data_IF_821212492398
#
_entry.id   IF_821212492398
#
_cell.length_a   1.000
_cell.length_b   1.000
_cell.length_c   1.000
_cell.angle_alpha   90.00
_cell.angle_beta   90.00
_cell.angle_gamma   90.00
#
_symmetry.space_group_name_H-M   'P 1'
#
loop_
_entity.id
_entity.type
_entity.pdbx_description
1 polymer ?
#
# COMPACT_ATOMS: atom_id res chain seq x y z
N UNK A 1 2.33 15.62 2.88
CA UNK A 1 3.65 14.57 2.80
C UNK A 1 3.74 14.84 1.64
N UNK A 2 4.68 14.78 0.82
CA UNK A 2 5.17 15.23 -0.27
C UNK A 2 4.69 13.93 -1.74
N UNK A 3 3.63 13.96 -2.40
CA UNK A 3 3.45 12.77 -3.44
C UNK A 3 4.10 12.84 -4.47
N UNK A 4 5.47 13.30 -4.95
CA UNK A 4 6.30 13.80 -6.15
C UNK A 4 6.78 12.22 -6.44
N UNK A 5 6.89 11.51 -5.28
CA UNK A 5 7.58 9.68 -5.33
C UNK A 5 6.72 9.07 -6.70
N UNK A 6 5.47 8.97 -6.66
CA UNK A 6 4.60 8.62 -7.46
C UNK A 6 4.81 8.72 -9.13
N UNK A 7 5.16 9.57 -9.00
CA UNK A 7 5.76 10.14 -10.71
C UNK A 7 6.91 9.73 -10.84
N UNK A 8 7.75 9.37 -9.50
CA UNK A 8 9.34 9.25 -10.23
C UNK A 8 9.72 8.18 -10.67
N UNK A 9 9.73 8.32 -11.77
CA UNK A 9 10.46 6.61 -12.64
C UNK A 9 11.64 5.93 -12.19
N UNK A 10 12.33 7.06 -11.65
CA UNK A 10 13.79 6.10 -11.05
C UNK A 10 13.49 5.75 -9.76
N UNK A 11 12.38 6.01 -9.18
CA UNK A 11 11.94 5.08 -7.86
C UNK A 11 11.14 3.95 -7.72
N UNK A 12 10.21 4.34 -8.84
CA UNK A 12 9.71 2.89 -9.36
C UNK A 12 10.30 1.95 -9.53
N UNK A 13 11.44 2.76 -10.68
CA UNK A 13 11.99 1.67 -11.56
C UNK A 13 13.26 0.49 -10.47
N UNK A 14 13.23 1.64 -9.29
CA UNK A 14 14.15 0.61 -8.01
C UNK A 14 13.28 -0.21 -7.47
N UNK A 15 12.52 0.10 -7.29
CA UNK A 15 11.48 -0.79 -6.17
C UNK A 15 11.19 -2.02 -7.13
N UNK A 16 10.64 -2.07 -8.48
CA UNK A 16 10.77 -3.21 -9.41
C UNK A 16 11.55 -4.04 -9.78
N UNK A 17 12.78 -3.21 -9.65
CA UNK A 17 14.19 -3.83 -9.92
C UNK A 17 15.07 -4.97 -8.63
N UNK A 18 14.51 -4.55 -7.28
CA UNK A 18 14.75 -5.04 -6.14
C UNK A 18 13.99 -5.57 -5.73
N UNK A 19 12.50 -6.10 -6.00
CA UNK A 19 11.72 -6.68 -5.22
C UNK A 19 11.83 -8.29 -5.13
N UNK A 20 12.59 -8.51 -5.67
CA UNK A 20 13.38 -9.85 -4.98
C UNK A 20 14.58 -9.83 -4.18
N UNK A 21 15.52 -8.59 -3.95
CA UNK A 21 16.29 -8.64 -3.03
C UNK A 21 16.07 -8.03 -1.48
N UNK A 22 16.69 -8.91 -0.43
CA UNK A 22 16.12 -8.75 1.00
C UNK A 22 16.51 -7.25 1.05
N UNK A 23 15.69 -6.82 1.73
CA UNK A 23 15.72 -5.17 2.01
C UNK A 23 16.98 -4.86 3.24
N UNK A 24 17.45 -6.05 3.84
CA UNK A 24 19.02 -5.64 4.65
C UNK A 24 19.86 -5.69 4.04
N UNK A 25 20.00 -6.22 2.95
CA UNK A 25 20.68 -6.49 1.77
C UNK A 25 20.89 -4.86 1.05
N UNK A 26 19.93 -4.37 1.04
CA UNK A 26 20.02 -2.70 0.31
C UNK A 26 20.01 -1.82 1.18
N UNK A 27 19.82 -1.87 2.49
CA UNK A 27 20.11 -0.99 3.39
C UNK A 27 21.67 -0.84 3.73
N UNK A 28 22.80 -1.76 3.58
CA UNK A 28 24.02 -2.30 3.71
C UNK A 28 24.44 -1.93 2.09
N UNK A 29 24.00 -1.46 1.13
CA UNK A 29 24.60 -0.73 0.13
C UNK A 29 24.62 0.92 0.06
N UNK A 30 25.86 1.30 -0.35
CA UNK A 30 25.79 2.58 -0.63
C UNK A 30 25.54 3.03 -1.67
N UNK A 31 24.48 3.84 -1.87
CA UNK A 31 23.80 4.36 -3.66
C UNK A 31 24.42 5.94 -3.22
N UNK A 32 24.92 6.23 -4.57
CA UNK A 32 25.23 7.78 -5.23
C UNK A 32 23.91 8.31 -4.88
N UNK A 33 23.95 9.57 -5.21
CA UNK A 33 22.73 11.05 -5.20
C UNK A 33 21.83 10.40 -6.29
N UNK A 34 20.60 9.97 -5.58
CA UNK A 34 19.34 10.18 -6.45
C UNK A 34 18.46 10.47 -6.36
N UNK A 35 17.43 11.28 -7.11
CA UNK A 35 16.59 11.73 -7.28
C UNK A 35 15.40 11.38 -6.49
N UNK A 36 15.31 10.32 -5.62
CA UNK A 36 14.28 10.23 -4.63
C UNK A 36 15.35 9.41 -3.28
N UNK A 37 14.42 9.31 -2.09
CA UNK A 37 14.40 8.54 -0.65
C UNK A 37 14.49 7.23 -1.00
N UNK A 38 16.04 6.63 -1.01
CA UNK A 38 16.73 5.32 -0.74
C UNK A 38 15.67 4.85 0.14
N UNK A 39 15.64 5.57 1.37
CA UNK A 39 14.90 4.52 2.41
C UNK A 39 13.71 4.03 2.49
N UNK A 40 12.88 5.26 1.73
CA UNK A 40 11.40 5.18 1.97
C UNK A 40 11.10 4.12 0.53
N UNK A 41 11.91 3.88 -0.57
CA UNK A 41 11.85 2.65 -1.61
C UNK A 41 12.39 1.81 -0.91
N UNK A 42 12.97 1.94 0.03
CA UNK A 42 13.39 0.07 0.51
C UNK A 42 12.21 0.13 1.15
N UNK A 43 12.02 0.91 2.21
CA UNK A 43 10.53 0.28 2.67
C UNK A 43 9.35 -0.01 2.10
N UNK A 44 8.73 0.71 0.85
CA UNK A 44 8.09 -0.12 -0.04
C UNK A 44 8.63 -1.52 -0.71
N UNK A 45 9.89 -1.68 -0.34
CA UNK A 45 9.69 -3.40 -1.24
C UNK A 45 9.90 -4.17 0.36
N UNK A 46 10.44 -3.86 1.45
CA UNK A 46 9.63 -4.78 2.70
C UNK A 46 8.33 -4.81 2.94
N UNK A 47 7.40 -3.70 2.88
CA UNK A 47 5.93 -3.77 2.94
C UNK A 47 5.59 -4.69 1.37
N UNK A 48 5.77 -4.48 0.35
CA UNK A 48 5.14 -5.02 -0.18
C UNK A 48 5.59 -6.83 0.17
N UNK A 49 6.85 -7.03 0.37
CA UNK A 49 6.94 -8.43 0.49
C UNK A 49 5.95 -9.43 1.97
N UNK A 50 5.78 -8.71 3.00
CA UNK A 50 5.05 -8.67 4.28
C UNK A 50 3.56 -8.41 3.82
N UNK A 51 3.53 -7.66 2.65
CA UNK A 51 1.73 -7.69 2.70
C UNK A 51 1.40 -9.10 1.61
N UNK A 52 2.06 -9.54 0.42
CA UNK A 52 1.80 -10.51 -0.23
C UNK A 52 0.81 -11.63 0.29
N UNK A 53 1.21 -11.80 1.51
CA UNK A 53 0.65 -13.02 2.10
C UNK A 53 -1.11 -12.21 2.30
N UNK A 54 -0.95 -11.40 3.14
CA UNK A 54 -2.28 -10.53 3.27
C UNK A 54 -3.43 -9.98 2.07
N UNK A 55 -2.77 -9.06 1.34
CA UNK A 55 -3.22 -8.12 0.16
C UNK A 55 -2.47 -9.01 -0.84
N UNK A 56 -3.01 -10.41 -1.73
CA UNK A 56 -2.72 -10.78 -2.70
C UNK A 56 -2.50 -9.99 -3.93
N UNK A 57 -3.88 -9.49 -4.03
CA UNK A 57 -4.63 -8.53 -5.27
C UNK A 57 -3.78 -7.45 -5.38
N UNK A 58 -3.59 -7.07 -4.40
CA UNK A 58 -3.38 -5.41 -4.10
C UNK A 58 -1.73 -4.73 -3.38
N UNK A 59 -0.94 -5.83 -2.91
CA UNK A 59 0.38 -5.76 -2.30
C UNK A 59 1.56 -4.61 -3.19
N UNK A 60 1.37 -4.62 -4.35
CA UNK A 60 2.27 -3.94 -5.26
C UNK A 60 1.60 -3.01 -6.08
N UNK A 61 0.45 -2.85 -6.11
CA UNK A 61 -0.60 -1.77 -6.91
C UNK A 61 -0.84 -0.38 -5.26
N UNK A 62 -0.48 -0.26 -4.12
CA UNK A 62 -0.54 0.66 -3.10
C UNK A 62 1.33 1.21 -2.87
N UNK A 63 1.39 2.06 -2.15
CA UNK A 63 2.38 2.76 -1.41
C UNK A 63 1.96 2.60 0.13
N UNK A 64 3.60 2.17 1.26
CA UNK A 64 2.88 2.03 2.27
C UNK A 64 3.96 3.33 3.08
N UNK A 65 3.04 4.11 3.67
CA UNK A 65 3.33 5.32 4.49
C UNK A 65 4.30 4.36 5.57
N UNK A 66 3.94 2.93 6.29
CA UNK A 66 5.29 2.74 7.63
C UNK A 66 4.62 1.35 7.40
N UNK A 67 5.66 0.48 7.69
CA UNK A 67 6.13 -0.41 8.35
C UNK A 67 4.35 -1.29 8.72
N UNK A 68 4.44 -0.49 9.95
CA UNK A 68 3.11 -0.42 11.11
C UNK A 68 1.81 -0.93 9.88
N UNK A 69 1.66 0.05 8.99
CA UNK A 69 0.33 0.13 7.91
C UNK A 69 -0.08 -1.28 7.78
N UNK A 70 0.53 -2.23 7.43
CA UNK A 70 0.80 -3.55 6.96
C UNK A 70 -0.43 -4.13 7.74
N UNK A 71 0.43 -4.61 9.25
CA UNK A 71 0.03 -5.18 10.39
C UNK A 71 -1.00 -4.92 10.72
N UNK A 72 -1.50 -3.41 10.76
CA UNK A 72 -3.21 -3.06 11.28
C UNK A 72 -3.92 -2.73 10.05
N UNK A 73 -3.39 -3.00 9.11
CA UNK A 73 -4.57 -3.15 7.54
C UNK A 73 -5.41 -4.65 8.06
N UNK A 74 -6.84 -4.44 6.97
CA UNK A 74 -7.22 -5.57 7.49
C UNK A 74 -7.21 -6.96 6.18
N UNK A 75 -7.14 -7.92 6.16
CA UNK A 75 -6.92 -8.77 4.78
C UNK A 75 -7.81 -8.20 4.01
N UNK A 76 -7.07 -8.94 2.64
CA UNK A 76 -7.62 -8.97 1.92
C UNK A 76 -9.37 -9.28 1.54
N UNK A 77 -9.54 -10.98 2.04
CA UNK A 77 -10.52 -11.71 2.13
C UNK A 77 -11.87 -11.12 3.07
N UNK A 78 -11.28 -10.41 4.18
CA UNK A 78 -12.21 -9.94 5.01
C UNK A 78 -12.61 -8.63 4.56
N UNK A 79 -11.73 -7.81 3.97
CA UNK A 79 -12.22 -6.59 3.39
C UNK A 79 -13.02 -6.44 2.32
N UNK A 80 -13.03 -7.75 1.49
CA UNK A 80 -13.75 -7.88 0.36
C UNK A 80 -15.29 -8.57 1.25
N UNK A 81 -15.44 -8.99 2.36
CA UNK A 81 -16.55 -9.30 3.13
C UNK A 81 -17.24 -7.98 3.99
N UNK A 82 -16.67 -7.38 4.53
CA UNK A 82 -16.85 -6.17 4.67
C UNK A 82 -17.54 -5.30 3.63
N UNK A 83 -16.80 -5.14 2.67
CA UNK A 83 -17.69 -4.04 1.14
C UNK A 83 -19.04 -4.89 0.86
N UNK A 84 -18.98 -6.30 0.72
CA UNK A 84 -20.63 -7.11 0.39
C UNK A 84 -21.44 -6.77 1.14
N UNK A 85 -21.18 -6.43 2.70
CA UNK A 85 -22.39 -5.47 3.40
C UNK A 85 -22.86 -4.03 3.02
N UNK A 86 -22.03 -3.36 1.98
CA UNK A 86 -22.53 -2.17 1.84
C UNK A 86 -23.52 -2.33 0.62
N UNK A 87 -23.50 -3.48 -0.08
CA UNK A 87 -24.09 -3.06 -1.54
C UNK A 87 -25.32 -2.82 -1.39
N UNK A 88 -25.65 -1.59 -2.51
CA UNK A 88 -26.97 -0.79 -2.17
C UNK A 88 -26.94 0.31 -1.70
N UNK A 89 -25.69 0.61 -0.68
CA UNK A 89 -25.85 2.18 0.04
C UNK A 89 -25.32 3.24 -1.00
N UNK A 90 -25.97 3.98 -0.74
CA UNK A 90 -25.34 5.67 -0.99
C UNK A 90 -24.25 6.22 -0.60
N UNK A 91 -24.26 6.54 0.43
CA UNK A 91 -23.45 6.70 0.93
C UNK A 91 -22.44 5.85 2.38
N UNK A 92 -21.37 5.72 2.49
CA UNK A 92 -20.95 4.89 3.56
C UNK A 92 -19.73 5.73 3.89
N UNK A 93 -19.10 5.69 5.39
CA UNK A 93 -18.31 6.56 6.23
C UNK A 93 -17.31 5.77 6.86
N UNK A 94 -16.34 5.85 6.56
CA UNK A 94 -15.46 4.75 7.01
C UNK A 94 -14.01 5.87 7.74
N UNK A 95 -14.47 5.66 8.85
CA UNK A 95 -13.70 6.93 10.10
C UNK A 95 -12.75 5.56 10.46
N UNK A 96 -12.03 4.99 10.26
CA UNK A 96 -11.21 3.86 10.72
C UNK A 96 -10.47 2.99 9.23
N UNK A 97 -10.14 4.46 7.75
CA UNK A 97 -9.70 3.73 6.56
C UNK A 97 -8.00 3.29 6.37
N UNK A 98 -7.17 4.06 7.72
CA UNK A 98 -5.81 3.62 7.45
C UNK A 98 -5.12 3.39 6.13
N UNK A 99 -5.02 2.23 5.84
CA UNK A 99 -4.47 2.12 4.28
C UNK A 99 -5.99 1.86 3.25
N UNK A 100 -7.02 2.12 3.99
CA UNK A 100 -7.76 2.14 2.84
C UNK A 100 -8.17 1.19 2.33
N UNK A 101 -8.17 -0.02 2.46
CA UNK A 101 -8.30 -1.15 2.20
C UNK A 101 -10.02 -2.11 2.55
N UNK A 102 -10.83 -1.52 3.31
CA UNK A 102 -11.78 -1.36 3.54
C UNK A 102 -12.89 -0.62 2.95
N UNK A 103 -12.17 0.68 2.86
CA UNK A 103 -12.45 1.51 1.91
C UNK A 103 -12.88 0.78 0.27
N UNK A 104 -11.63 0.53 -0.13
CA UNK A 104 -11.47 0.24 -1.18
C UNK A 104 -12.74 -1.09 -1.93
N UNK A 105 -12.74 -1.68 -0.83
CA UNK A 105 -13.57 -2.44 -1.35
C UNK A 105 -15.40 -2.33 -1.08
N UNK A 106 -15.63 -1.45 -0.01
CA UNK A 106 -16.76 -1.00 0.02
C UNK A 106 -17.29 0.05 -0.78
N UNK A 107 -16.15 0.71 -1.58
CA UNK A 107 -16.41 1.58 -3.12
C UNK A 107 -16.80 0.87 -3.70
N UNK A 108 -16.58 -0.59 -4.25
CA UNK A 108 -17.02 -1.23 -5.60
C UNK A 108 -18.39 -2.18 -5.11
N UNK A 109 -19.20 -1.15 -3.82
CA UNK A 109 -20.38 -2.04 -3.71
C UNK A 109 -21.21 -0.57 -3.30
N UNK A 110 -20.74 0.62 -2.66
CA UNK A 110 -21.48 1.73 -2.45
C UNK A 110 -21.20 3.01 -3.28
N UNK A 111 -22.27 3.43 -3.57
CA UNK A 111 -21.53 4.35 -4.81
C UNK A 111 -20.89 5.50 -4.07
N UNK A 112 -21.03 5.94 -3.17
CA UNK A 112 -19.91 7.07 -2.36
C UNK A 112 -18.90 6.16 -1.13
N UNK A 113 -17.87 6.78 -0.93
CA UNK A 113 -17.59 6.56 0.20
C UNK A 113 -16.84 7.36 1.24
N UNK A 114 -16.59 7.95 1.99
CA UNK A 114 -15.96 8.81 2.77
C UNK A 114 -14.88 8.16 4.03
N UNK A 115 -14.12 8.49 4.10
CA UNK A 115 -12.63 7.79 4.39
C UNK A 115 -11.82 8.64 5.32
N UNK A 116 -11.59 8.74 6.57
CA UNK A 116 -10.86 9.72 7.32
C UNK A 116 -9.96 9.12 8.10
#
# INVERSE_FOLDING_TARGET
MDFDFINNKDFIDFIEKNKNVTPTSLRLKKFKDTTFDINFAITQIACRNKAKSKLPSLYDKIFYPTDISIEQCTTETVAEFHGSLFKGCDTVYDFTCGLGIDSFFISQNAKTVRSF
#
